data_IF_178450037746
#
_entry.id   IF_178450037746
#
_cell.length_a   1.000
_cell.length_b   1.000
_cell.length_c   1.000
_cell.angle_alpha   90.00
_cell.angle_beta   90.00
_cell.angle_gamma   90.00
#
_symmetry.space_group_name_H-M   'P 1'
#
loop_
_entity.id
_entity.type
_entity.pdbx_description
1 polymer ?
#
# COMPACT_ATOMS: atom_id res chain seq x y z
N UNK A 1 -1.96 8.24 -24.54
CA UNK A 1 -1.15 8.50 -26.10
C UNK A 1 -1.43 8.44 -27.14
N UNK A 2 -2.27 7.47 -28.20
CA UNK A 2 -2.43 6.61 -29.27
C UNK A 2 -3.92 6.53 -29.04
N UNK A 3 -4.72 6.34 -28.70
CA UNK A 3 -6.01 5.39 -28.73
C UNK A 3 -5.89 4.96 -29.98
N UNK A 4 -5.21 3.96 -30.40
CA UNK A 4 -5.71 3.41 -31.84
C UNK A 4 -5.88 1.89 -31.10
N UNK A 5 -6.85 1.05 -31.76
CA UNK A 5 -7.21 -0.23 -31.64
C UNK A 5 -6.36 -1.06 -31.27
N UNK A 6 -4.94 -0.77 -32.00
CA UNK A 6 -4.39 -2.07 -31.64
C UNK A 6 -3.19 -1.84 -30.36
N UNK A 7 -3.56 -1.03 -30.21
CA UNK A 7 -2.46 -0.26 -28.57
C UNK A 7 -3.79 -0.73 -27.86
N UNK A 8 -4.53 -0.30 -27.39
CA UNK A 8 -5.91 -1.04 -26.73
C UNK A 8 -6.46 -2.18 -26.60
N UNK A 9 -6.17 -2.89 -27.70
CA UNK A 9 -7.23 -4.29 -28.12
C UNK A 9 -8.50 -4.22 -28.28
N UNK A 10 -9.02 -3.25 -28.72
CA UNK A 10 -10.55 -2.98 -29.00
C UNK A 10 -11.06 -2.83 -30.43
N UNK A 11 -12.12 -3.38 -30.79
CA UNK A 11 -12.88 -3.28 -31.68
C UNK A 11 -12.21 -4.58 -32.70
N UNK A 12 -11.70 -4.73 -33.61
CA UNK A 12 -10.80 -5.45 -34.63
C UNK A 12 -9.91 -6.32 -34.03
N UNK A 13 -9.79 -5.97 -32.85
CA UNK A 13 -8.36 -6.01 -31.90
C UNK A 13 -8.54 -6.38 -30.57
N UNK A 14 -10.02 -6.88 -30.12
CA UNK A 14 -10.80 -7.01 -29.19
C UNK A 14 -10.32 -8.93 -28.71
N UNK A 15 -9.34 -9.21 -29.29
CA UNK A 15 -9.55 -10.66 -29.33
C UNK A 15 -7.87 -10.93 -28.65
N UNK A 16 -7.32 -12.04 -27.82
CA UNK A 16 -6.19 -12.37 -27.56
C UNK A 16 -4.89 -13.11 -29.29
N UNK A 17 -6.19 -12.96 -30.39
CA UNK A 17 -5.34 -13.59 -31.15
C UNK A 17 -5.49 -12.39 -32.08
N UNK A 18 -5.99 -11.61 -32.09
CA UNK A 18 -6.36 -10.28 -33.02
C UNK A 18 -4.50 -9.41 -32.19
N UNK A 19 -5.06 -9.06 -31.08
CA UNK A 19 -4.26 -7.96 -30.35
C UNK A 19 -2.57 -8.23 -30.24
N UNK A 20 -1.81 -8.34 -30.65
CA UNK A 20 -0.39 -8.43 -30.56
C UNK A 20 0.47 -7.62 -30.44
N UNK A 21 1.19 -8.09 -29.90
CA UNK A 21 2.36 -6.91 -28.95
C UNK A 21 3.30 -5.85 -29.92
N UNK A 22 3.29 -4.66 -29.86
CA UNK A 22 3.55 -3.52 -30.19
C UNK A 22 5.04 -3.44 -29.59
N UNK A 23 5.86 -2.74 -30.34
CA UNK A 23 7.21 -1.86 -29.46
C UNK A 23 6.79 -1.46 -28.49
N UNK A 24 6.22 -0.33 -28.64
CA UNK A 24 5.70 0.16 -27.36
C UNK A 24 5.40 -0.83 -25.67
N UNK A 25 5.13 -1.88 -26.28
CA UNK A 25 4.41 -2.45 -25.06
C UNK A 25 5.66 -3.21 -24.52
N UNK A 26 6.23 -4.22 -25.83
CA UNK A 26 7.68 -4.59 -25.63
C UNK A 26 8.65 -3.61 -24.77
N UNK A 27 8.85 -2.33 -25.07
CA UNK A 27 9.50 -1.82 -24.06
C UNK A 27 9.35 -1.80 -22.51
N UNK A 28 8.10 -1.53 -22.63
CA UNK A 28 7.97 -1.84 -20.82
C UNK A 28 7.99 -3.50 -20.38
N UNK A 29 7.65 -4.17 -21.40
CA UNK A 29 7.64 -6.02 -20.69
C UNK A 29 9.15 -6.28 -20.91
N UNK A 30 10.29 -5.13 -21.12
CA UNK A 30 11.69 -4.96 -21.31
C UNK A 30 12.41 -4.59 -19.68
N UNK A 31 11.41 -3.67 -19.72
CA UNK A 31 11.92 -2.53 -18.33
C UNK A 31 10.83 -3.53 -16.95
N UNK A 32 10.37 -4.20 -17.03
CA UNK A 32 9.44 -4.82 -16.17
C UNK A 32 8.91 -6.07 -16.23
N UNK A 33 9.71 -7.19 -16.30
CA UNK A 33 9.17 -8.33 -16.93
C UNK A 33 7.90 -9.38 -16.32
N UNK A 34 7.64 -8.80 -14.84
CA UNK A 34 6.47 -9.28 -13.85
C UNK A 34 4.82 -8.36 -13.99
N UNK A 35 5.76 -7.23 -14.81
CA UNK A 35 4.38 -6.43 -15.16
C UNK A 35 4.06 -6.68 -16.44
N UNK A 36 2.60 -6.24 -16.24
CA UNK A 36 1.74 -6.26 -17.54
C UNK A 36 2.00 -5.14 -18.72
N UNK A 37 2.33 -5.41 -19.82
CA UNK A 37 2.63 -4.42 -20.62
C UNK A 37 1.52 -4.01 -21.67
N UNK A 38 0.57 -4.64 -21.93
CA UNK A 38 -0.94 -4.48 -22.42
C UNK A 38 -1.84 -5.74 -21.89
N UNK A 39 -2.72 -5.37 -22.86
CA UNK A 39 -4.22 -5.88 -22.39
C UNK A 39 -4.22 -7.68 -22.28
N UNK A 40 -3.06 -8.40 -22.88
CA UNK A 40 -3.36 -9.64 -22.83
C UNK A 40 -1.61 -10.82 -22.92
N UNK A 41 -1.39 -9.31 -21.95
CA UNK A 41 0.20 -9.87 -21.27
C UNK A 41 0.42 -11.06 -20.09
N UNK A 42 -0.90 -11.97 -20.16
CA UNK A 42 -1.31 -13.17 -19.06
C UNK A 42 -0.22 -13.70 -18.55
N UNK A 43 0.62 -14.75 -19.89
CA UNK A 43 1.40 -15.47 -19.59
C UNK A 43 2.45 -15.22 -18.97
N UNK A 44 3.25 -14.34 -18.28
CA UNK A 44 4.32 -13.56 -17.80
C UNK A 44 4.15 -13.09 -16.35
N UNK A 45 2.72 -12.41 -16.75
CA UNK A 45 2.28 -10.97 -15.74
C UNK A 45 1.01 -10.95 -14.89
N UNK A 46 0.35 -12.53 -15.11
CA UNK A 46 -0.47 -13.18 -13.95
C UNK A 46 -0.08 -14.03 -12.97
N UNK A 47 0.48 -13.30 -11.23
CA UNK A 47 0.59 -14.21 -10.35
C UNK A 47 -0.85 -14.33 -9.63
N UNK A 48 -0.97 -15.22 -8.89
CA UNK A 48 -1.98 -15.95 -7.98
C UNK A 48 -1.57 -16.60 -6.74
N UNK A 49 -1.81 -16.30 -5.52
CA UNK A 49 -1.86 -17.13 -4.34
C UNK A 49 -3.02 -17.15 -3.65
N UNK A 50 -3.10 -17.86 -2.51
CA UNK A 50 -4.17 -18.46 -2.07
C UNK A 50 -3.97 -18.36 -0.32
N UNK A 51 -4.95 -17.44 -0.12
CA UNK A 51 -5.48 -17.04 1.49
C UNK A 51 -3.83 -16.21 2.20
N UNK A 52 -3.39 -15.23 1.04
CA UNK A 52 -2.27 -14.10 1.04
C UNK A 52 -2.73 -13.12 1.95
N UNK A 53 -1.91 -12.78 2.37
CA UNK A 53 -1.89 -10.86 2.66
C UNK A 53 -0.97 -10.20 1.67
N UNK A 54 -1.09 -9.35 1.27
CA UNK A 54 -0.52 -8.24 0.29
C UNK A 54 0.27 -6.85 1.14
N UNK A 55 1.27 -6.41 0.44
CA UNK A 55 2.09 -4.92 0.63
C UNK A 55 2.46 -4.32 -0.66
N UNK A 56 1.50 -3.13 -0.86
CA UNK A 56 2.66 -2.35 -1.71
C UNK A 56 2.93 -1.39 -1.57
N UNK A 57 4.45 -1.42 -2.17
CA UNK A 57 5.17 -0.48 -1.86
C UNK A 57 5.65 0.32 -3.18
N UNK A 58 5.69 1.56 -3.10
CA UNK A 58 6.05 2.58 -3.89
C UNK A 58 7.63 2.81 -4.25
N UNK A 59 8.52 2.41 -5.28
CA UNK A 59 10.00 2.88 -5.72
C UNK A 59 10.28 2.04 -5.05
N UNK A 60 9.97 0.56 -4.72
CA UNK A 60 10.80 -0.46 -4.43
C UNK A 60 12.44 -0.41 -4.64
N UNK A 61 13.42 -0.77 -4.25
CA UNK A 61 14.84 -1.05 -4.15
C UNK A 61 14.66 -2.18 -5.08
N UNK A 62 15.29 -2.34 -6.24
CA UNK A 62 15.87 -3.15 -7.20
C UNK A 62 16.71 -4.39 -6.59
N UNK A 63 15.70 -4.92 -5.71
CA UNK A 63 16.46 -6.45 -4.40
C UNK A 63 16.19 -7.53 -4.28
N UNK A 64 15.48 -7.97 -5.57
CA UNK A 64 14.37 -9.07 -5.52
C UNK A 64 14.73 -9.66 -6.86
N UNK A 65 15.97 -9.68 -7.48
CA UNK A 65 16.16 -10.93 -8.79
C UNK A 65 17.04 -11.72 -8.10
N UNK A 66 17.17 -12.45 -6.87
CA UNK A 66 18.08 -13.88 -6.47
C UNK A 66 16.78 -14.59 -6.04
N UNK A 67 16.57 -15.52 -7.49
CA UNK A 67 16.00 -16.79 -6.77
C UNK A 67 16.99 -17.39 -6.00
N UNK A 68 17.10 -17.31 -4.91
CA UNK A 68 17.79 -18.39 -3.72
C UNK A 68 17.57 -17.75 -2.53
N UNK A 69 16.74 -17.76 -1.75
CA UNK A 69 15.71 -17.70 -0.35
C UNK A 69 14.74 -17.75 0.11
N UNK A 70 14.26 -18.98 0.87
CA UNK A 70 12.90 -18.59 1.45
C UNK A 70 12.59 -17.13 1.94
N UNK A 71 11.04 -17.27 2.58
CA UNK A 71 10.65 -16.26 3.15
C UNK A 71 11.23 -15.72 4.00
N UNK A 72 12.28 -14.65 4.47
CA UNK A 72 12.69 -13.63 5.24
C UNK A 72 11.43 -12.86 5.17
N UNK A 73 10.63 -12.73 6.09
CA UNK A 73 9.63 -12.21 6.70
C UNK A 73 10.54 -10.71 7.22
N UNK A 74 10.70 -9.58 6.93
CA UNK A 74 11.61 -8.67 7.60
C UNK A 74 11.20 -8.62 8.74
N UNK A 75 12.07 -8.95 9.80
CA UNK A 75 12.55 -9.07 11.14
C UNK A 75 11.83 -7.61 11.35
N UNK A 76 10.63 -7.34 11.84
CA UNK A 76 10.07 -6.53 12.67
C UNK A 76 11.28 -5.57 12.93
N UNK A 77 11.07 -4.21 12.11
CA UNK A 77 12.18 -3.49 12.59
C UNK A 77 11.79 -2.60 13.99
N UNK A 78 12.38 -2.80 15.03
CA UNK A 78 12.13 -1.88 16.37
C UNK A 78 11.09 -0.92 16.15
N UNK A 79 10.24 -0.98 17.24
CA UNK A 79 8.93 -0.16 16.07
C UNK A 79 9.35 1.35 16.99
N UNK A 80 9.39 2.67 16.29
CA UNK A 80 9.79 4.02 17.14
C UNK A 80 10.05 4.60 15.75
N UNK A 81 10.11 5.88 15.49
CA UNK A 81 9.01 6.73 16.40
C UNK A 81 7.85 7.52 15.69
N UNK A 82 6.43 6.20 15.94
CA UNK A 82 5.00 7.05 16.13
C UNK A 82 4.76 7.43 17.74
N UNK A 83 5.80 6.83 18.51
CA UNK A 83 5.34 7.60 20.26
C UNK A 83 5.93 8.68 20.10
N UNK A 84 6.63 9.60 19.68
CA UNK A 84 7.09 10.69 19.74
C UNK A 84 6.38 11.96 19.08
N UNK A 85 5.03 11.49 17.97
CA UNK A 85 4.12 12.56 17.97
C UNK A 85 3.52 12.62 18.86
N UNK A 86 2.86 11.64 19.64
CA UNK A 86 1.91 11.53 20.84
C UNK A 86 2.40 12.38 21.99
N UNK A 87 3.82 12.25 22.47
CA UNK A 87 4.37 12.55 23.61
C UNK A 87 5.10 14.17 23.26
N UNK A 88 4.75 14.42 21.96
CA UNK A 88 5.05 15.75 21.12
C UNK A 88 3.57 17.02 21.70
N UNK A 89 3.03 16.56 21.24
CA UNK A 89 1.10 16.83 21.75
C UNK A 89 1.14 17.23 22.87
N UNK A 90 1.00 16.40 24.29
CA UNK A 90 1.29 16.73 25.33
C UNK A 90 1.67 17.70 26.23
N UNK A 91 3.15 18.50 25.21
CA UNK A 91 3.41 19.76 25.93
C UNK A 91 2.98 21.07 25.11
N UNK A 92 1.61 20.66 24.27
CA UNK A 92 0.84 21.62 24.03
C UNK A 92 -0.29 22.05 24.24
N UNK A 93 -0.80 20.99 25.55
CA UNK A 93 -1.95 20.91 26.37
C UNK A 93 -1.77 21.63 27.40
N UNK A 94 -2.19 22.68 27.61
CA UNK A 94 -1.77 23.56 28.90
C UNK A 94 -1.99 23.14 30.05
N UNK A 95 -1.78 23.21 31.26
CA UNK A 95 -1.95 21.91 32.68
C UNK A 95 -2.92 22.78 33.11
N UNK A 96 -3.46 23.51 32.75
CA UNK A 96 -5.11 23.91 33.40
C UNK A 96 -6.27 23.30 32.35
N UNK A 97 -6.26 22.54 31.59
CA UNK A 97 -7.20 21.87 31.25
C UNK A 97 -7.26 20.25 31.66
N UNK A 98 -6.47 19.95 32.31
CA UNK A 98 -6.63 17.97 33.10
C UNK A 98 -7.10 18.61 34.22
N UNK A 99 -6.67 20.19 35.10
CA UNK A 99 -7.35 20.17 36.30
C UNK A 99 -8.67 20.57 36.09
N UNK A 100 -9.10 21.15 35.22
CA UNK A 100 -10.84 21.25 35.27
C UNK A 100 -11.19 20.22 34.82
N UNK A 101 -11.22 19.26 33.32
CA UNK A 101 -12.00 18.26 33.69
C UNK A 101 -11.76 17.30 34.88
N UNK A 102 -10.61 17.14 35.56
CA UNK A 102 -10.72 16.10 36.99
C UNK A 102 -11.64 16.88 38.09
N UNK A 103 -11.97 18.54 38.21
CA UNK A 103 -12.82 18.67 39.02
C UNK A 103 -14.41 18.44 38.42
N UNK A 104 -14.30 18.38 36.97
CA UNK A 104 -15.86 18.35 36.63
C UNK A 104 -16.68 16.82 37.06
N UNK A 105 -15.43 15.79 36.51
CA UNK A 105 -15.68 14.58 36.93
C UNK A 105 -15.29 14.25 38.42
N UNK A 106 -14.72 14.71 39.29
CA UNK A 106 -14.87 14.70 40.41
C UNK A 106 -16.32 15.33 41.34
N UNK A 107 -16.86 16.54 40.85
CA UNK A 107 -18.17 16.87 41.14
C UNK A 107 -19.17 16.30 40.71
N UNK A 108 -19.10 15.72 39.41
CA UNK A 108 -19.97 14.68 38.96
C UNK A 108 -20.31 13.60 40.15
N UNK A 109 -19.40 12.73 39.93
CA UNK A 109 -19.11 11.39 40.60
C UNK A 109 -19.41 11.99 42.40
N UNK A 110 -19.17 12.94 43.36
CA UNK A 110 -19.58 13.52 44.24
C UNK A 110 -21.05 13.67 44.27
N UNK A 111 -21.70 14.08 43.31
CA UNK A 111 -23.43 13.61 43.18
C UNK A 111 -24.04 12.88 42.71
N UNK A 112 -23.42 11.91 42.16
CA UNK A 112 -23.76 10.73 42.38
C UNK A 112 -23.56 9.70 43.29
N UNK A 113 -22.65 9.87 44.22
CA UNK A 113 -22.40 8.99 45.32
C UNK A 113 -23.38 9.47 46.78
N UNK A 114 -24.03 10.59 46.40
CA UNK A 114 -24.73 11.59 47.46
C UNK A 114 -26.46 11.45 46.95
N UNK A 115 -27.14 10.37 45.87
CA UNK A 115 -27.94 9.88 45.54
C UNK A 115 -28.28 9.11 46.07
#
# INVERSE_FOLDING_TARGET
AFGAPQYCCSGAYSTPDMCKPSSYSEYFKNACPSAYSYAYDDATSTFTCHGADYVITFCPTALATDKSSGPQLPEASPISPEEDYLNSMAQLIPLSTTTIIGLIVMAIWASLYQL
#
